data_IF_781080893123
#
_entry.id   IF_781080893123
#
_cell.length_a   1.000
_cell.length_b   1.000
_cell.length_c   1.000
_cell.angle_alpha   90.00
_cell.angle_beta   90.00
_cell.angle_gamma   90.00
#
_symmetry.space_group_name_H-M   'P 1'
#
loop_
_entity.id
_entity.type
_entity.pdbx_description
1 polymer ?
#
# COMPACT_ATOMS: atom_id res chain seq x y z
N UNK A 1 -9.72 -6.48 5.10
CA UNK A 1 -8.92 -7.44 4.62
C UNK A 1 -8.48 -6.78 2.71
N UNK A 2 -7.08 -6.82 2.74
CA UNK A 2 -7.55 -6.74 1.29
C UNK A 2 -7.47 -7.80 0.60
N UNK A 3 -7.86 -7.51 -1.14
CA UNK A 3 -8.27 -8.03 -1.72
C UNK A 3 -7.39 -8.47 -2.95
N UNK A 4 -6.90 -7.07 -3.67
CA UNK A 4 -6.06 -7.42 -4.75
C UNK A 4 -5.19 -5.60 -4.69
N UNK A 5 -3.95 -6.06 -4.74
CA UNK A 5 -3.48 -4.71 -5.20
C UNK A 5 -2.77 -5.13 -6.39
N UNK A 6 -3.01 -3.34 -7.24
CA UNK A 6 -2.56 -3.30 -8.92
C UNK A 6 -1.80 -2.27 -8.65
N UNK A 7 -0.84 -2.63 -9.88
CA UNK A 7 -0.07 -1.26 -9.83
C UNK A 7 -0.18 -0.36 -11.55
N UNK A 8 -0.12 0.86 -10.75
CA UNK A 8 -0.59 2.09 -12.34
C UNK A 8 0.66 2.80 -12.17
N UNK A 9 0.67 3.95 -13.27
CA UNK A 9 1.47 4.92 -13.64
C UNK A 9 1.91 5.58 -12.47
N UNK A 10 1.43 6.06 -11.60
CA UNK A 10 0.97 6.84 -10.28
C UNK A 10 2.01 6.11 -9.32
N UNK A 11 1.72 5.28 -9.02
CA UNK A 11 2.00 3.84 -7.62
C UNK A 11 0.66 2.93 -7.74
N UNK A 12 0.36 2.28 -7.04
CA UNK A 12 -0.84 1.37 -6.90
C UNK A 12 -2.13 1.48 -5.91
N UNK A 13 -2.62 0.34 -6.67
CA UNK A 13 -3.94 0.35 -6.15
C UNK A 13 -4.35 -0.65 -5.53
N UNK A 14 -4.70 -0.56 -3.77
CA UNK A 14 -5.74 -1.34 -2.92
C UNK A 14 -6.59 -1.51 -3.14
N UNK A 15 -6.86 -2.68 -3.27
CA UNK A 15 -8.60 -3.00 -3.28
C UNK A 15 -8.70 -3.74 -1.85
N UNK A 16 -9.73 -3.03 -1.01
CA UNK A 16 -10.02 -3.67 0.06
C UNK A 16 -11.52 -3.73 0.15
N UNK A 17 -11.27 -5.30 0.87
CA UNK A 17 -12.79 -5.90 1.21
C UNK A 17 -13.97 -4.61 2.16
N UNK A 18 -14.98 -5.06 1.88
CA UNK A 18 -16.29 -4.45 2.47
C UNK A 18 -15.91 -3.87 3.88
N UNK A 19 -15.82 -2.92 4.30
CA UNK A 19 -15.60 -2.09 5.85
C UNK A 19 -14.46 -2.49 6.19
N UNK A 20 -13.09 -2.52 5.30
CA UNK A 20 -11.89 -2.44 5.57
C UNK A 20 -11.17 -1.62 5.05
N UNK A 21 -11.79 -0.53 4.54
CA UNK A 21 -11.02 0.82 4.07
C UNK A 21 -10.72 1.69 5.06
N UNK A 22 -9.30 1.99 4.95
CA UNK A 22 -9.43 3.10 5.86
C UNK A 22 -10.22 4.39 6.16
N UNK A 23 -10.68 4.59 7.34
CA UNK A 23 -11.31 5.76 7.49
C UNK A 23 -10.90 7.22 7.32
N UNK A 24 -11.44 8.27 6.77
CA UNK A 24 -10.68 9.40 6.50
C UNK A 24 -10.73 10.16 8.08
N UNK A 25 -9.69 11.01 8.31
CA UNK A 25 -8.85 10.89 7.36
C UNK A 25 -7.62 10.55 7.17
N UNK A 26 -7.06 10.24 6.12
CA UNK A 26 -5.68 9.04 6.39
C UNK A 26 -4.58 9.41 6.60
N UNK A 27 -4.68 10.33 7.35
CA UNK A 27 -3.12 10.90 7.80
C UNK A 27 -2.20 10.83 9.19
N UNK A 28 -2.52 9.04 9.62
CA UNK A 28 -1.81 8.74 10.41
C UNK A 28 -1.31 7.00 9.50
N UNK A 29 0.08 7.65 9.33
CA UNK A 29 0.63 6.06 7.89
C UNK A 29 1.70 5.83 9.15
N UNK A 30 1.65 4.79 9.35
CA UNK A 30 2.59 4.19 10.47
C UNK A 30 3.43 2.83 9.39
N UNK A 31 4.24 2.44 8.97
CA UNK A 31 5.16 1.10 8.54
C UNK A 31 5.67 0.20 9.13
N UNK A 32 5.62 -1.25 8.88
CA UNK A 32 6.19 -1.96 9.83
C UNK A 32 6.81 -3.33 8.62
N UNK A 33 7.85 -3.46 9.16
CA UNK A 33 8.63 -4.17 8.24
C UNK A 33 8.39 -5.87 8.72
N UNK A 34 7.97 -6.37 7.32
CA UNK A 34 7.72 -7.92 7.56
C UNK A 34 8.66 -8.96 6.51
N UNK A 35 8.23 -10.22 7.06
CA UNK A 35 9.43 -10.94 6.08
C UNK A 35 9.04 -10.99 4.67
N UNK A 36 7.91 -10.39 4.14
CA UNK A 36 7.42 -10.55 2.60
C UNK A 36 7.82 -9.06 1.83
N UNK A 37 7.63 -7.90 2.81
CA UNK A 37 7.69 -6.80 2.62
C UNK A 37 7.77 -5.55 3.49
N UNK A 38 6.86 -5.00 3.33
CA UNK A 38 6.23 -4.16 4.81
C UNK A 38 4.79 -4.01 4.72
N UNK A 39 4.61 -3.75 6.03
CA UNK A 39 3.15 -3.55 6.02
C UNK A 39 2.52 -1.98 6.37
N UNK A 40 2.16 -1.31 5.44
CA UNK A 40 1.16 -0.16 5.66
C UNK A 40 0.24 0.13 6.55
N UNK A 41 0.39 0.65 7.56
CA UNK A 41 -1.14 0.70 8.24
C UNK A 41 -1.33 2.28 7.70
N UNK A 42 -3.03 2.17 7.91
CA UNK A 42 -3.26 3.32 7.47
C UNK A 42 -4.95 3.85 8.40
N UNK A 43 -4.50 4.50 9.27
CA UNK A 43 -6.45 5.21 10.59
C UNK A 43 -6.72 3.47 11.00
N UNK A 44 -5.85 2.66 11.44
CA UNK A 44 -5.69 0.99 12.19
C UNK A 44 -6.24 0.10 10.93
N UNK A 45 -5.83 0.36 9.48
CA UNK A 45 -6.19 -0.68 8.96
C UNK A 45 -4.70 -1.02 8.28
N UNK A 46 -4.39 -2.47 8.61
CA UNK A 46 -3.28 -3.33 8.34
C UNK A 46 -3.50 -3.35 6.34
N UNK A 47 -2.21 -3.15 5.78
CA UNK A 47 -2.19 -3.11 4.18
C UNK A 47 -1.10 -3.94 3.95
N UNK A 48 -1.10 -5.00 4.16
CA UNK A 48 0.41 -5.70 3.81
C UNK A 48 1.07 -4.74 2.17
N UNK A 49 2.29 -4.55 2.15
CA UNK A 49 3.15 -3.92 0.47
C UNK A 49 3.86 -5.50 0.42
N UNK A 50 3.79 -5.65 0.14
CA UNK A 50 4.65 -6.60 -1.01
C UNK A 50 6.15 -6.17 -1.38
N UNK A 51 7.08 -7.04 -1.67
CA UNK A 51 8.71 -6.14 -2.30
C UNK A 51 7.90 -5.41 -3.93
N UNK A 52 7.17 -6.37 -4.65
CA UNK A 52 7.17 -6.04 -5.50
C UNK A 52 6.53 -4.51 -6.04
N UNK A 53 5.56 -4.37 -4.91
CA UNK A 53 4.76 -3.16 -4.64
C UNK A 53 5.80 -1.86 -4.19
N UNK A 54 6.52 -1.95 -3.68
CA UNK A 54 8.09 -1.23 -3.15
C UNK A 54 8.74 -0.88 -4.37
N UNK A 55 9.08 -2.29 -4.40
CA UNK A 55 9.83 -1.93 -6.15
C UNK A 55 9.24 -0.97 -7.34
N UNK A 56 7.91 -0.96 -7.31
CA UNK A 56 6.87 -0.47 -8.57
C UNK A 56 7.19 0.94 -7.83
N UNK A 57 6.85 1.15 -6.80
CA UNK A 57 6.81 2.39 -6.06
C UNK A 57 8.09 3.53 -5.92
N UNK A 58 9.16 2.69 -6.09
CA UNK A 58 10.65 3.27 -6.30
C UNK A 58 10.54 3.74 -8.20
N UNK A 59 9.85 2.62 -8.85
CA UNK A 59 10.18 3.35 -10.07
C UNK A 59 9.51 3.71 -11.07
N UNK A 60 7.67 4.40 -10.29
CA UNK A 60 6.96 4.78 -10.72
C UNK A 60 7.39 6.56 -10.51
N UNK A 61 6.68 7.72 -11.77
CA UNK A 61 6.71 9.04 -11.29
C UNK A 61 5.82 9.10 -10.18
N UNK A 62 4.82 8.53 -9.73
CA UNK A 62 4.08 8.98 -8.00
C UNK A 62 4.66 7.98 -7.57
N UNK A 63 4.07 8.05 -5.97
CA UNK A 63 3.99 7.28 -4.57
C UNK A 63 2.50 6.78 -4.33
N UNK A 64 1.89 7.09 -5.12
CA UNK A 64 0.56 6.97 -4.36
C UNK A 64 -0.13 5.57 -3.80
N UNK A 65 -0.76 5.57 -2.92
CA UNK A 65 -1.55 4.53 -2.73
C UNK A 65 -3.31 5.03 -3.11
N UNK A 66 -3.84 4.30 -3.84
CA UNK A 66 -4.91 4.39 -4.08
C UNK A 66 -5.66 3.43 -3.54
N UNK A 67 -7.49 4.07 -2.65
CA UNK A 67 -8.04 2.87 -2.06
C UNK A 67 -9.67 3.07 -2.97
N UNK A 68 -9.77 1.66 -3.08
CA UNK A 68 -11.03 1.01 -3.63
C UNK A 68 -11.67 0.12 -2.53
N UNK A 69 -12.92 0.31 -2.45
CA UNK A 69 -13.75 -0.47 -1.36
C UNK A 69 -14.09 -1.80 -2.45
N UNK A 70 -14.00 -3.01 -1.97
CA UNK A 70 -14.75 -3.64 -3.10
C UNK A 70 -16.54 -4.42 -2.61
N UNK A 71 -17.19 -3.97 -3.42
CA UNK A 71 -18.87 -4.27 -3.24
C UNK A 71 -19.48 -5.07 -4.26
N UNK A 72 -19.77 -6.39 -3.52
CA UNK A 72 -20.21 -7.40 -4.36
C UNK A 72 -21.37 -6.81 -5.57
N UNK A 73 -22.15 -5.64 -5.24
CA UNK A 73 -23.60 -4.93 -5.62
C UNK A 73 -22.53 -4.33 -7.06
N UNK A 74 -21.50 -3.50 -7.00
CA UNK A 74 -21.23 -2.67 -7.65
C UNK A 74 -20.35 -3.52 -8.90
N UNK A 75 -20.41 -2.93 -10.04
CA UNK A 75 -19.60 -3.41 -11.01
C UNK A 75 -18.27 -2.48 -11.17
N UNK A 76 -18.17 -1.11 -10.34
CA UNK A 76 -16.77 -0.92 -10.36
C UNK A 76 -16.58 -0.28 -8.33
N UNK A 77 -15.71 -1.14 -8.38
CA UNK A 77 -15.00 -0.29 -6.66
C UNK A 77 -15.55 0.93 -6.42
N UNK A 78 -16.01 1.73 -5.09
CA UNK A 78 -15.98 3.19 -5.33
C UNK A 78 -14.45 3.33 -4.89
N UNK A 79 -13.94 4.54 -5.22
CA UNK A 79 -13.02 5.31 -5.03
C UNK A 79 -13.07 5.28 -3.37
N UNK A 80 -12.47 5.67 -2.59
CA UNK A 80 -12.11 6.18 -1.28
C UNK A 80 -11.40 7.08 -0.91
N UNK A 81 -10.73 7.04 -1.08
CA UNK A 81 -9.12 8.04 -1.35
C UNK A 81 -7.86 7.66 -1.85
N UNK A 82 -6.54 8.14 -1.39
CA UNK A 82 -5.66 7.66 -1.80
C UNK A 82 -4.12 8.42 -0.37
N UNK A 83 -3.32 7.90 0.02
CA UNK A 83 -2.26 8.94 0.08
C UNK A 83 -1.07 8.57 -0.40
N UNK A 84 -0.24 9.89 -0.35
CA UNK A 84 1.05 9.67 -0.76
C UNK A 84 1.82 9.22 0.09
N UNK A 85 2.62 8.15 -0.28
CA UNK A 85 4.16 8.02 0.39
C UNK A 85 5.38 9.01 0.38
N UNK A 86 6.35 9.59 0.79
CA UNK A 86 7.78 10.21 0.42
C UNK A 86 8.37 9.29 -0.68
N UNK A 87 9.00 9.59 -1.25
CA UNK A 87 9.88 8.54 -2.23
C UNK A 87 11.29 8.02 -1.12
N UNK A 88 11.59 9.04 -0.39
CA UNK A 88 12.55 8.51 0.71
C UNK A 88 12.23 8.06 1.59
N UNK A 89 10.65 7.98 1.66
CA UNK A 89 10.22 6.64 2.84
C UNK A 89 10.06 5.33 2.36
N UNK A 90 9.91 5.39 1.04
CA UNK A 90 10.18 3.77 -0.14
C UNK A 90 11.20 3.29 0.22
N UNK A 91 12.74 4.59 -0.28
CA UNK A 91 13.86 3.68 -0.40
C UNK A 91 14.27 3.12 1.16
N UNK A 92 14.13 3.89 2.45
CA UNK A 92 13.84 3.65 3.88
C UNK A 92 14.06 2.47 3.90
N UNK A 93 12.54 2.09 3.64
CA UNK A 93 12.15 0.77 4.12
C UNK A 93 12.52 0.03 2.88
N UNK A 94 12.99 0.13 1.56
CA UNK A 94 12.84 -1.35 1.15
C UNK A 94 14.55 -1.33 1.31
N UNK A 95 15.21 -0.12 1.30
CA UNK A 95 17.14 -0.96 2.14
C UNK A 95 16.68 -1.45 3.43
N UNK A 96 15.97 -1.25 4.48
CA UNK A 96 15.76 -1.82 5.51
C UNK A 96 15.28 -3.45 5.29
N UNK A 97 14.08 -3.60 4.86
CA UNK A 97 14.02 -4.80 3.87
C UNK A 97 14.65 -6.15 3.55
N UNK A 98 15.69 -5.37 2.97
CA UNK A 98 17.07 -5.84 2.51
C UNK A 98 17.80 -6.21 2.73
N UNK A 99 18.50 -5.63 3.75
CA UNK A 99 19.02 -6.04 5.02
C UNK A 99 18.22 -6.68 6.35
N UNK A 100 17.47 -6.89 6.51
CA UNK A 100 16.90 -8.06 7.60
C UNK A 100 16.46 -8.72 6.78
N UNK A 101 16.86 -9.22 5.25
CA UNK A 101 16.72 -10.42 4.55
C UNK A 101 18.42 -10.72 4.19
N UNK A 102 19.07 -11.65 5.06
CA UNK A 102 20.37 -12.36 4.71
C UNK A 102 20.01 -12.91 3.77
N UNK A 103 20.67 -12.77 2.20
CA UNK A 103 20.62 -13.72 1.36
C UNK A 103 20.07 -14.71 1.68
N UNK A 104 18.90 -15.02 0.83
CA UNK A 104 18.44 -16.60 0.76
C UNK A 104 18.54 -16.34 -1.27
#
# INVERSE_FOLDING_TARGET
MIEKILFVSDGIIAIMGNGYVPAEPMNNVVFDLTEYGVELRVSGVQIPLPAEALEHLEQTEGTNVHFYESDSYALVAPYRGCIEISRDEILKLKGAWEYIRPHQ
#
